data_IF_550328246486
#
_entry.id   IF_550328246486
#
_cell.length_a   1.000
_cell.length_b   1.000
_cell.length_c   1.000
_cell.angle_alpha   90.00
_cell.angle_beta   90.00
_cell.angle_gamma   90.00
#
_symmetry.space_group_name_H-M   'P 1'
#
loop_
_entity.id
_entity.type
_entity.pdbx_description
1 polymer ?
#
# COMPACT_ATOMS: atom_id res chain seq x y z
N UNK A 1 4.78 -6.80 -27.08
CA UNK A 1 4.91 -7.54 -25.80
C UNK A 1 5.20 -6.52 -25.03
N UNK A 2 4.61 -6.68 -23.43
CA UNK A 2 5.01 -5.31 -23.28
C UNK A 2 6.05 -5.76 -21.96
N UNK A 3 6.65 -4.81 -21.60
CA UNK A 3 7.66 -4.86 -20.80
C UNK A 3 7.56 -5.46 -19.45
N UNK A 4 8.25 -6.65 -18.65
CA UNK A 4 8.34 -7.12 -17.60
C UNK A 4 8.57 -6.16 -16.69
N UNK A 5 8.92 -5.27 -17.04
CA UNK A 5 9.22 -4.04 -15.70
C UNK A 5 8.53 -3.04 -15.71
N UNK A 6 7.38 -3.06 -16.39
CA UNK A 6 5.96 -1.94 -15.95
C UNK A 6 5.91 -2.12 -14.86
N UNK A 7 5.70 -1.08 -13.88
CA UNK A 7 5.60 -1.15 -12.69
C UNK A 7 4.04 -0.78 -12.23
N UNK A 8 3.94 -1.64 -10.68
CA UNK A 8 2.65 -1.79 -10.25
C UNK A 8 1.89 -0.80 -10.59
N UNK A 9 0.62 -0.48 -11.04
CA UNK A 9 -0.28 0.57 -11.40
C UNK A 9 -1.22 1.07 -9.82
N UNK A 10 -1.24 2.14 -9.74
CA UNK A 10 -1.91 2.96 -8.02
C UNK A 10 -3.38 1.78 -8.45
N UNK A 11 -3.94 1.26 -8.31
CA UNK A 11 -5.34 0.54 -8.43
C UNK A 11 -4.89 -0.84 -8.08
N UNK A 12 -3.74 -1.56 -8.50
CA UNK A 12 -3.46 -2.82 -8.53
C UNK A 12 -3.14 -2.45 -7.29
N UNK A 13 -1.97 -1.52 -6.94
CA UNK A 13 -1.83 -1.79 -5.16
C UNK A 13 -2.35 -0.97 -4.74
N UNK A 14 -3.35 -1.05 -4.70
CA UNK A 14 -4.89 -0.42 -3.68
C UNK A 14 -5.30 -1.54 -3.51
N UNK A 15 -5.58 -2.60 -4.30
CA UNK A 15 -6.09 -3.65 -4.21
C UNK A 15 -5.16 -4.61 -3.31
N UNK A 16 -4.13 -4.96 -3.84
CA UNK A 16 -3.39 -5.82 -2.98
C UNK A 16 -3.03 -5.24 -1.69
N UNK A 17 -2.72 -4.07 -1.73
CA UNK A 17 -2.52 -3.81 -0.55
C UNK A 17 -4.11 -4.05 0.33
N UNK A 18 -5.11 -4.01 0.24
CA UNK A 18 -6.32 -4.02 0.82
C UNK A 18 -6.23 -5.64 1.07
N UNK A 19 -5.89 -6.53 0.20
CA UNK A 19 -5.77 -8.05 0.11
C UNK A 19 -4.98 -8.60 1.39
N UNK A 20 -4.17 -8.17 1.51
CA UNK A 20 -2.65 -8.61 2.05
C UNK A 20 -2.17 -7.97 3.31
N UNK A 21 -2.13 -6.65 3.15
CA UNK A 21 -1.78 -5.86 4.65
C UNK A 21 -2.71 -5.51 5.00
N UNK A 22 -3.84 -4.94 4.78
CA UNK A 22 -5.45 -4.65 5.87
C UNK A 22 -5.59 -5.31 6.73
N UNK A 23 -5.94 -6.74 6.23
CA UNK A 23 -6.03 -7.51 7.47
C UNK A 23 -5.46 -7.87 8.61
N UNK A 24 -3.90 -8.28 8.28
CA UNK A 24 -3.02 -7.99 9.25
C UNK A 24 -3.61 -6.27 10.04
N UNK A 25 -3.32 -5.52 9.93
CA UNK A 25 -3.43 -4.44 10.60
C UNK A 25 -4.76 -4.42 11.31
N UNK A 26 -6.06 -4.03 10.58
CA UNK A 26 -7.17 -5.19 11.56
C UNK A 26 -7.21 -6.11 12.61
N UNK A 27 -6.57 -7.00 12.48
CA UNK A 27 -5.87 -8.25 13.42
C UNK A 27 -5.29 -7.62 14.64
N UNK A 28 -4.51 -6.63 14.45
CA UNK A 28 -3.33 -6.32 15.40
C UNK A 28 -3.37 -4.81 15.94
N UNK A 29 -4.65 -4.06 15.22
CA UNK A 29 -4.63 -2.58 16.13
C UNK A 29 -6.33 -2.45 16.09
N UNK A 30 -6.95 -3.07 14.87
CA UNK A 30 -8.42 -2.87 15.03
C UNK A 30 -9.32 -3.36 16.21
N UNK A 31 -9.07 -4.20 17.15
CA UNK A 31 -9.08 -5.55 17.15
C UNK A 31 -10.85 -4.98 18.07
N UNK A 32 -10.54 -3.74 18.78
CA UNK A 32 -12.01 -3.32 18.73
C UNK A 32 -13.22 -2.47 17.93
N UNK A 33 -12.75 -2.90 16.16
CA UNK A 33 -13.64 -2.81 15.27
C UNK A 33 -13.57 -1.27 14.75
N UNK A 34 -12.37 -0.37 15.22
CA UNK A 34 -12.29 0.53 15.01
C UNK A 34 -11.36 1.34 13.79
N UNK A 35 -11.44 1.23 13.07
CA UNK A 35 -10.16 1.88 12.05
C UNK A 35 -8.99 2.55 12.63
N UNK A 36 -8.04 2.09 12.51
CA UNK A 36 -6.54 2.86 12.82
C UNK A 36 -6.02 3.45 11.86
N UNK A 37 -6.49 4.67 11.72
CA UNK A 37 -5.79 5.70 10.54
C UNK A 37 -4.60 5.99 10.35
N UNK A 38 -3.90 6.00 11.55
CA UNK A 38 -2.50 5.87 11.26
C UNK A 38 -1.85 5.00 11.25
N UNK A 39 -1.79 4.07 11.86
CA UNK A 39 -1.55 2.78 11.50
C UNK A 39 -1.73 2.03 10.10
N UNK A 40 -2.55 2.53 9.65
CA UNK A 40 -3.22 2.21 7.69
C UNK A 40 -1.83 2.75 6.66
N UNK A 41 -2.10 4.12 7.19
CA UNK A 41 -1.30 5.24 6.57
C UNK A 41 0.35 4.62 6.48
N UNK A 42 0.47 4.44 7.63
CA UNK A 42 2.20 4.38 7.97
C UNK A 42 2.40 2.74 7.42
N UNK A 43 1.54 1.44 7.37
CA UNK A 43 1.74 0.70 6.81
C UNK A 43 1.95 0.75 5.26
N UNK A 44 1.06 2.19 4.45
CA UNK A 44 1.29 2.17 3.26
C UNK A 44 2.26 2.54 3.23
N UNK A 45 2.72 3.62 4.25
CA UNK A 45 4.30 4.12 3.27
C UNK A 45 5.56 2.99 3.41
N UNK A 46 5.08 2.13 4.88
CA UNK A 46 6.00 1.17 4.92
C UNK A 46 6.01 0.15 3.71
N UNK A 47 4.88 -0.21 3.14
CA UNK A 47 4.84 -0.96 2.03
C UNK A 47 5.30 -0.52 0.65
N UNK A 48 5.04 0.61 0.43
CA UNK A 48 5.38 1.55 -0.76
C UNK A 48 6.87 2.14 -0.99
N UNK A 49 7.31 1.98 0.23
CA UNK A 49 8.68 1.90 0.28
C UNK A 49 9.53 0.81 0.22
N UNK A 50 9.02 -0.36 0.49
CA UNK A 50 9.44 -1.72 0.67
C UNK A 50 9.20 -1.66 -1.14
N UNK A 51 8.24 -1.38 -1.86
CA UNK A 51 8.08 -1.79 -3.20
C UNK A 51 9.31 -1.27 -4.50
N UNK A 52 9.29 0.51 -3.91
CA UNK A 52 10.16 1.01 -4.27
C UNK A 52 11.76 0.63 -4.47
N UNK A 53 11.93 0.10 -3.46
CA UNK A 53 13.20 -0.39 -3.10
C UNK A 53 13.50 -1.68 -4.01
N UNK A 54 12.13 -2.78 -4.20
CA UNK A 54 12.72 -3.41 -4.80
C UNK A 54 12.56 -3.49 -6.36
N UNK A 55 12.17 -2.18 -6.38
CA UNK A 55 11.87 -1.54 -8.33
C UNK A 55 10.93 -1.93 -8.72
N UNK A 56 9.63 -2.38 -8.02
CA UNK A 56 8.37 -2.98 -8.69
C UNK A 56 7.58 -1.86 -8.71
N UNK A 57 7.80 -0.33 -7.99
CA UNK A 57 6.99 0.51 -8.52
C UNK A 57 8.25 1.93 -8.50
N UNK A 58 8.26 2.91 -9.55
CA UNK A 58 9.28 3.59 -9.48
C UNK A 58 9.41 5.36 -8.28
N UNK A 59 10.55 5.76 -8.56
CA UNK A 59 10.68 7.16 -7.65
C UNK A 59 9.33 7.85 -7.46
N UNK A 60 9.10 7.84 -9.03
CA UNK A 60 8.00 9.05 -9.53
C UNK A 60 6.64 8.41 -8.78
N UNK A 61 6.37 7.40 -8.83
CA UNK A 61 5.41 6.51 -8.50
C UNK A 61 4.96 6.56 -6.63
N UNK A 62 6.37 6.72 -6.01
CA UNK A 62 6.15 6.13 -4.74
C UNK A 62 6.37 7.54 -4.07
N UNK A 63 6.85 8.59 -4.59
CA UNK A 63 6.87 10.08 -4.42
C UNK A 63 5.12 10.71 -5.14
N UNK A 64 4.50 10.53 -5.76
CA UNK A 64 3.11 10.98 -6.56
C UNK A 64 1.98 10.45 -5.87
N UNK A 65 1.91 9.02 -5.51
CA UNK A 65 0.79 8.00 -5.08
C UNK A 65 -0.11 8.94 -3.92
N UNK A 66 -1.14 8.82 -4.11
CA UNK A 66 -1.96 9.64 -2.58
C UNK A 66 -2.09 7.87 -1.54
N UNK A 67 -2.59 8.39 -0.41
CA UNK A 67 -3.15 7.13 0.37
C UNK A 67 -3.92 6.52 -0.83
N UNK A 68 -4.98 5.25 -0.38
CA UNK A 68 -5.80 4.31 -0.69
C UNK A 68 -7.03 5.10 0.56
N UNK A 69 -8.19 4.65 -0.27
CA UNK A 69 -8.95 4.93 0.77
C UNK A 69 -8.93 3.96 2.19
N UNK A 70 -8.28 3.09 1.98
CA UNK A 70 -8.78 2.51 3.37
C UNK A 70 -8.06 2.78 4.57
N UNK A 71 -7.02 3.72 3.99
CA UNK A 71 -5.74 4.74 4.81
C UNK A 71 -6.50 6.25 5.27
N UNK A 72 -7.43 6.27 4.69
CA UNK A 72 -7.81 7.62 5.40
C UNK A 72 -8.29 8.89 4.44
#
# INVERSE_FOLDING_TARGET
MRDISDPILFDRACEQFEAEILPFIQEQYEQDGEPDWPARSEAWNNWTDSLCKNSQISDWQYDNWSQPRCCG
#
